data_IF_172475784427
#
_entry.id   IF_172475784427
#
_cell.length_a   1.000
_cell.length_b   1.000
_cell.length_c   1.000
_cell.angle_alpha   90.00
_cell.angle_beta   90.00
_cell.angle_gamma   90.00
#
_symmetry.space_group_name_H-M   'P 1'
#
loop_
_entity.id
_entity.type
_entity.pdbx_description
1 polymer ?
#
# COMPACT_ATOMS: atom_id res chain seq x y z
N UNK A 1 2.21 3.51 -8.99
CA UNK A 1 2.42 4.35 -7.87
C UNK A 1 3.41 5.11 -7.83
N UNK A 2 3.86 6.89 -9.12
CA UNK A 2 4.80 7.77 -8.49
C UNK A 2 5.08 8.16 -6.98
N UNK A 3 6.25 7.99 -6.63
CA UNK A 3 6.59 8.74 -5.06
C UNK A 3 7.49 9.54 -4.88
N UNK A 4 6.93 10.46 -4.15
CA UNK A 4 7.99 11.47 -3.82
C UNK A 4 8.07 11.84 -2.37
N UNK A 5 8.48 12.12 -1.54
CA UNK A 5 8.57 11.27 -0.48
C UNK A 5 9.10 12.87 0.46
N UNK A 6 8.00 13.48 1.02
CA UNK A 6 8.40 14.93 1.43
C UNK A 6 9.16 14.55 3.06
N UNK A 7 7.91 14.12 3.94
CA UNK A 7 8.21 14.09 5.18
C UNK A 7 7.53 13.16 6.01
N UNK A 8 8.25 12.02 7.20
CA UNK A 8 7.35 11.49 8.17
C UNK A 8 7.81 9.92 7.50
N UNK A 9 6.49 9.31 7.83
CA UNK A 9 6.33 7.65 7.07
C UNK A 9 6.29 7.00 5.77
N UNK A 10 6.32 8.87 4.92
CA UNK A 10 6.33 8.52 3.57
C UNK A 10 7.83 7.76 2.76
N UNK A 11 9.29 7.71 3.65
CA UNK A 11 10.28 7.83 3.15
C UNK A 11 10.25 6.45 3.36
N UNK A 12 9.46 5.64 4.41
CA UNK A 12 9.35 4.27 4.63
C UNK A 12 8.04 3.61 3.74
N UNK A 13 7.48 4.16 3.30
CA UNK A 13 6.11 3.51 2.36
C UNK A 13 6.63 4.15 1.13
N UNK A 14 7.57 4.47 0.64
CA UNK A 14 7.94 4.71 -0.63
C UNK A 14 8.84 3.40 -1.08
N UNK A 15 9.91 3.25 -0.06
CA UNK A 15 10.71 2.03 0.08
C UNK A 15 9.88 1.10 -0.09
N UNK A 16 8.77 0.88 0.08
CA UNK A 16 8.15 -0.37 0.63
C UNK A 16 7.24 -1.10 -0.96
N UNK A 17 6.82 0.56 -1.57
CA UNK A 17 6.14 0.39 -2.76
C UNK A 17 7.14 0.43 -4.03
N UNK A 18 8.33 0.88 -3.95
CA UNK A 18 9.21 1.22 -5.08
C UNK A 18 10.15 -0.60 -4.66
N UNK A 19 10.77 -0.83 -3.69
CA UNK A 19 11.63 -1.67 -3.36
C UNK A 19 11.08 -3.46 -3.33
N UNK A 20 10.06 -3.15 -2.41
CA UNK A 20 9.44 -4.57 -1.73
C UNK A 20 8.38 -4.76 -2.31
N UNK A 21 7.52 -4.35 -3.14
CA UNK A 21 6.26 -4.31 -3.46
C UNK A 21 6.27 -4.16 -5.26
N UNK A 22 7.33 -3.56 -5.76
CA UNK A 22 7.71 -3.12 -7.17
C UNK A 22 6.68 -2.77 -8.06
N UNK A 23 5.90 -1.81 -7.34
CA UNK A 23 4.03 -1.65 -7.66
C UNK A 23 4.61 -0.08 -8.44
N UNK A 24 5.68 0.78 -7.98
CA UNK A 24 5.72 1.94 -8.10
C UNK A 24 7.36 1.95 -8.07
N UNK A 25 7.47 3.50 -8.75
CA UNK A 25 8.76 4.36 -8.52
C UNK A 25 8.92 5.55 -8.35
N UNK A 26 10.18 5.74 -7.46
CA UNK A 26 10.61 7.29 -6.67
C UNK A 26 11.19 8.26 -7.85
N UNK A 27 10.39 8.99 -7.94
CA UNK A 27 10.90 10.65 -8.63
C UNK A 27 12.77 11.04 -8.11
N UNK A 28 13.40 11.05 -8.65
CA UNK A 28 14.90 11.80 -8.55
C UNK A 28 15.02 12.81 -8.31
N UNK A 29 13.88 13.92 -8.60
CA UNK A 29 13.72 15.37 -8.48
C UNK A 29 12.36 15.61 -8.72
N UNK A 30 11.90 16.84 -8.95
CA UNK A 30 10.97 17.79 -9.19
C UNK A 30 10.77 18.24 -10.52
N UNK A 31 11.68 18.13 -11.24
CA UNK A 31 11.73 18.65 -12.90
C UNK A 31 11.05 18.23 -13.81
N UNK A 32 10.78 18.85 -14.88
CA UNK A 32 9.46 18.19 -15.99
C UNK A 32 10.00 16.69 -16.40
N UNK A 33 11.81 16.89 -16.38
CA UNK A 33 12.26 15.62 -17.44
C UNK A 33 11.80 14.33 -16.46
N UNK A 34 12.35 14.77 -15.03
CA UNK A 34 12.43 13.22 -14.48
C UNK A 34 11.04 13.03 -13.69
N UNK A 35 9.90 13.89 -13.99
CA UNK A 35 8.67 13.53 -14.00
C UNK A 35 7.88 12.65 -15.08
N UNK A 36 8.56 13.29 -16.48
CA UNK A 36 8.12 12.79 -17.84
C UNK A 36 8.96 11.04 -17.84
N UNK A 37 9.79 10.97 -17.29
CA UNK A 37 10.62 9.76 -17.30
C UNK A 37 9.98 8.76 -16.01
N UNK A 38 9.19 9.19 -14.53
CA UNK A 38 8.75 8.38 -13.94
C UNK A 38 7.32 8.02 -14.40
N UNK A 39 7.33 9.17 -15.01
CA UNK A 39 5.46 8.69 -15.90
C UNK A 39 5.77 7.74 -17.01
N UNK A 40 6.62 7.94 -18.05
CA UNK A 40 6.77 6.57 -18.75
C UNK A 40 7.19 5.24 -18.02
N UNK A 41 7.96 5.12 -17.12
CA UNK A 41 8.27 3.69 -16.28
C UNK A 41 6.92 3.51 -15.84
N UNK A 42 6.48 4.04 -15.30
CA UNK A 42 5.13 3.32 -14.97
C UNK A 42 3.80 3.06 -15.38
N UNK A 43 3.68 4.40 -16.90
CA UNK A 43 2.67 3.14 -17.97
C UNK A 43 3.25 2.56 -18.63
N UNK A 44 4.65 2.06 -18.92
CA UNK A 44 5.10 1.39 -20.25
C UNK A 44 5.11 -0.19 -19.14
N UNK A 45 5.26 -0.17 -17.90
CA UNK A 45 4.96 -1.57 -16.80
C UNK A 45 4.28 -2.13 -16.99
N UNK A 46 3.92 -3.32 -17.95
CA UNK A 46 2.48 -4.19 -17.74
C UNK A 46 3.24 -5.44 -16.81
N UNK A 47 4.04 -5.39 -16.09
CA UNK A 47 4.04 -6.12 -14.75
C UNK A 47 4.42 -5.67 -13.77
N UNK A 48 4.36 -4.47 -13.26
CA UNK A 48 3.92 -3.80 -12.73
C UNK A 48 2.13 -3.70 -11.83
N UNK A 49 1.60 -3.68 -13.16
CA UNK A 49 -0.12 -3.62 -13.05
C UNK A 49 -0.43 -5.68 -12.69
N UNK A 50 0.80 -6.42 -12.94
CA UNK A 50 0.47 -7.75 -12.49
C UNK A 50 0.52 -7.65 -11.35
N UNK A 51 1.75 -7.24 -10.70
CA UNK A 51 2.21 -7.34 -9.15
C UNK A 51 1.00 -6.46 -8.58
N UNK A 52 0.53 -5.16 -8.75
CA UNK A 52 -0.45 -4.62 -8.01
C UNK A 52 -1.71 -5.05 -7.81
N UNK A 53 -2.29 -5.80 -8.88
CA UNK A 53 -3.10 -6.46 -8.59
C UNK A 53 -3.41 -7.58 -7.78
N UNK A 54 -1.93 -8.62 -7.51
CA UNK A 54 -1.43 -9.60 -7.14
C UNK A 54 -1.26 -8.78 -5.37
N UNK A 55 -0.85 -7.86 -5.10
CA UNK A 55 -0.89 -7.35 -3.95
C UNK A 55 -2.67 -6.38 -3.11
N UNK A 56 -3.09 -5.84 -4.51
CA UNK A 56 -4.46 -5.98 -4.34
C UNK A 56 -5.31 -7.09 -3.60
N UNK A 57 -5.46 -8.69 -4.58
CA UNK A 57 -5.64 -9.79 -3.78
C UNK A 57 -5.42 -9.59 -2.55
N UNK A 58 -4.29 -9.94 -2.20
CA UNK A 58 -3.24 -10.20 -0.88
C UNK A 58 -3.98 -8.87 0.24
N UNK A 59 -3.99 -8.13 0.20
CA UNK A 59 -4.94 -7.08 1.48
C UNK A 59 -5.80 -6.40 1.07
N UNK A 60 -6.48 -6.66 0.07
CA UNK A 60 -7.94 -6.32 -0.34
C UNK A 60 -9.18 -7.46 -0.70
N UNK A 61 -8.55 -8.67 -1.20
CA UNK A 61 -9.00 -9.95 -1.65
C UNK A 61 -10.03 -9.95 -0.33
N UNK A 62 -11.16 -10.88 -0.90
CA UNK A 62 -12.46 -11.51 -0.14
C UNK A 62 -11.84 -12.00 0.93
N UNK A 63 -11.02 -13.01 1.38
CA UNK A 63 -10.54 -13.58 2.50
C UNK A 63 -9.99 -12.86 3.05
N UNK A 64 -8.78 -11.63 2.76
CA UNK A 64 -8.21 -10.94 3.60
C UNK A 64 -9.36 -9.75 3.96
N UNK A 65 -10.35 -9.43 3.51
CA UNK A 65 -11.26 -8.42 4.27
C UNK A 65 -12.14 -9.43 5.23
N UNK A 66 -12.05 -10.81 5.07
CA UNK A 66 -12.99 -11.48 5.90
C UNK A 66 -12.16 -12.06 6.92
N UNK A 67 -10.59 -12.14 6.81
CA UNK A 67 -9.82 -11.96 8.40
C UNK A 67 -9.73 -11.00 8.86
N UNK A 68 -10.12 -9.64 8.19
CA UNK A 68 -9.71 -8.33 9.15
C UNK A 68 -11.12 -7.85 9.51
N UNK A 69 -12.73 -8.18 8.96
CA UNK A 69 -13.46 -8.20 9.86
C UNK A 69 -14.08 -9.35 11.01
N UNK A 70 -13.08 -10.37 10.64
CA UNK A 70 -12.94 -11.42 12.02
C UNK A 70 -12.01 -10.48 13.29
N UNK A 71 -11.42 -10.10 12.73
CA UNK A 71 -10.22 -9.53 13.86
C UNK A 71 -10.85 -8.47 14.40
N UNK A 72 -11.48 -7.83 14.08
CA UNK A 72 -12.74 -6.28 14.37
C UNK A 72 -13.30 -6.52 15.31
N UNK A 73 -14.21 -8.57 14.74
CA UNK A 73 -15.25 -7.96 15.78
C UNK A 73 -14.99 -8.79 16.80
N UNK A 74 -13.84 -9.66 17.00
CA UNK A 74 -13.41 -10.56 18.38
C UNK A 74 -12.92 -9.14 18.99
N UNK A 75 -12.36 -8.15 18.56
CA UNK A 75 -11.58 -6.89 19.61
C UNK A 75 -13.37 -6.21 19.97
N UNK A 76 -14.10 -5.86 19.41
CA UNK A 76 -15.46 -5.89 19.83
C UNK A 76 -15.75 -6.09 21.29
N UNK A 77 -15.72 -7.88 20.77
CA UNK A 77 -15.83 -8.69 21.35
C UNK A 77 -15.64 -8.59 22.92
N UNK A 78 -14.31 -8.35 22.96
CA UNK A 78 -13.24 -8.09 24.05
C UNK A 78 -13.55 -6.87 24.86
N UNK A 79 -14.08 -5.68 24.24
CA UNK A 79 -14.01 -4.42 25.04
C UNK A 79 -15.58 -4.27 25.77
N UNK A 80 -16.80 -4.99 24.79
CA UNK A 80 -17.67 -5.15 25.65
C UNK A 80 -17.75 -6.36 26.56
N UNK A 81 -17.57 -7.22 26.83
CA UNK A 81 -16.67 -8.66 27.40
C UNK A 81 -16.54 -7.45 29.01
N UNK A 82 -15.46 -7.18 28.76
CA UNK A 82 -14.70 -6.21 29.79
C UNK A 82 -15.33 -5.06 29.97
N UNK A 83 -16.50 -4.20 29.40
CA UNK A 83 -17.55 -3.30 30.22
C UNK A 83 -18.58 -3.87 30.90
N UNK A 84 -18.33 -5.04 30.87
CA UNK A 84 -19.72 -5.96 31.84
C UNK A 84 -19.20 -6.40 33.25
N UNK A 85 -17.69 -6.33 32.79
CA UNK A 85 -16.92 -6.80 34.46
C UNK A 85 -16.68 -5.51 35.42
N UNK A 86 -17.17 -4.65 34.85
CA UNK A 86 -16.43 -3.30 35.36
C UNK A 86 -17.93 -2.23 36.43
#
# INVERSE_FOLDING_TARGET
MLCFPVAGDQFVNCRYIVEKWRVGVELSGFGRQELEEGLEKVMGDGEMNGKLESLYELSLGKEAKCSAIANLNAFVDLLIGKTQDL
#
